data_IF_190581093563
#
_entry.id   IF_190581093563
#
_cell.length_a   1.000
_cell.length_b   1.000
_cell.length_c   1.000
_cell.angle_alpha   90.00
_cell.angle_beta   90.00
_cell.angle_gamma   90.00
#
_symmetry.space_group_name_H-M   'P 1'
#
loop_
_entity.id
_entity.type
_entity.pdbx_description
1 polymer ?
#
# COMPACT_ATOMS: atom_id res chain seq x y z
N UNK A 1 -0.51 -6.00 -49.03
CA UNK A 1 -0.30 -5.67 -47.60
C UNK A 1 -0.94 -6.36 -46.97
N UNK A 2 -0.40 -7.33 -45.91
CA UNK A 2 -1.29 -7.75 -45.12
C UNK A 2 -0.67 -6.94 -43.17
N UNK A 3 -1.63 -6.31 -42.61
CA UNK A 3 -1.61 -5.90 -41.51
C UNK A 3 -0.37 -6.01 -40.40
N UNK A 4 0.15 -4.96 -40.08
CA UNK A 4 1.22 -4.61 -39.19
C UNK A 4 0.38 -5.07 -38.02
N UNK A 5 1.09 -5.73 -36.96
CA UNK A 5 0.38 -6.66 -35.48
C UNK A 5 0.31 -5.14 -34.94
N UNK A 6 -1.15 -4.93 -33.77
CA UNK A 6 -1.37 -3.84 -33.77
C UNK A 6 -0.46 -3.56 -33.02
N UNK A 7 -0.06 -2.21 -32.80
CA UNK A 7 1.39 -1.83 -32.00
C UNK A 7 0.54 -1.37 -30.50
N UNK A 8 0.84 -2.34 -29.61
CA UNK A 8 0.37 -1.88 -28.18
C UNK A 8 -1.02 -2.34 -27.92
N UNK A 9 -1.92 -3.55 -28.13
CA UNK A 9 -2.44 -4.07 -26.66
C UNK A 9 -1.38 -3.52 -25.91
N UNK A 10 -1.45 -2.28 -25.08
CA UNK A 10 -0.58 -2.55 -23.60
C UNK A 10 -1.46 -3.56 -22.87
N UNK A 11 -1.07 -4.42 -22.61
CA UNK A 11 -1.53 -5.43 -21.58
C UNK A 11 -0.92 -4.62 -20.84
N UNK A 12 -1.91 -3.60 -19.96
CA UNK A 12 -1.60 -3.21 -18.32
C UNK A 12 -1.41 -4.43 -17.92
N UNK A 13 -0.25 -4.66 -17.64
CA UNK A 13 0.34 -5.83 -16.57
C UNK A 13 -0.34 -5.77 -15.03
N UNK A 14 -1.58 -5.87 -15.05
CA UNK A 14 -2.45 -5.89 -13.57
C UNK A 14 -1.62 -7.11 -12.75
N UNK A 15 -1.47 -6.30 -11.66
CA UNK A 15 -0.61 -7.09 -10.64
C UNK A 15 -1.42 -6.77 -9.23
N UNK A 16 -1.33 -7.83 -8.97
CA UNK A 16 -2.67 -7.85 -7.14
C UNK A 16 -1.63 -7.02 -6.73
N UNK A 17 -2.16 -6.16 -5.44
CA UNK A 17 -1.32 -5.80 -4.32
C UNK A 17 -0.77 -7.17 -3.61
N UNK A 18 0.62 -6.55 -3.37
CA UNK A 18 1.63 -7.69 -2.53
C UNK A 18 2.07 -6.55 -1.58
N UNK A 19 2.37 -7.31 -0.28
CA UNK A 19 3.61 -6.43 0.48
C UNK A 19 4.83 -6.37 0.15
N UNK A 20 5.57 -6.14 -0.20
CA UNK A 20 7.15 -6.04 -0.88
C UNK A 20 7.74 -6.11 0.65
N UNK A 21 7.67 -5.38 1.64
CA UNK A 21 7.54 -5.03 3.07
C UNK A 21 6.20 -5.37 4.13
N UNK A 22 6.16 -6.33 4.87
CA UNK A 22 5.15 -6.74 5.10
C UNK A 22 4.82 -5.34 6.91
N UNK A 23 3.81 -5.60 7.33
CA UNK A 23 4.02 -4.40 8.41
C UNK A 23 4.65 -5.63 9.79
N UNK A 24 5.36 -4.98 10.55
CA UNK A 24 5.82 -5.60 11.68
C UNK A 24 5.79 -5.29 13.21
N UNK A 25 5.86 -5.97 14.05
CA UNK A 25 5.01 -5.71 15.67
C UNK A 25 6.56 -4.77 15.47
N UNK A 26 5.98 -3.69 16.87
CA UNK A 26 7.14 -2.07 17.12
C UNK A 26 6.75 -2.71 18.29
N UNK A 27 8.06 -2.74 19.55
CA UNK A 27 8.29 -2.10 21.13
C UNK A 27 8.73 -0.80 20.95
N UNK A 28 8.00 0.02 21.92
CA UNK A 28 8.14 1.20 22.06
C UNK A 28 7.91 1.87 23.58
N UNK A 29 8.78 2.71 24.13
CA UNK A 29 8.90 3.28 25.69
C UNK A 29 7.68 3.98 25.81
N UNK A 30 7.12 3.59 27.11
CA UNK A 30 5.81 5.00 26.85
C UNK A 30 6.25 5.88 26.87
N UNK A 31 5.04 7.29 26.18
CA UNK A 31 5.49 8.28 26.00
C UNK A 31 6.17 9.00 24.57
N UNK A 32 6.97 7.61 24.19
CA UNK A 32 7.51 8.23 23.24
C UNK A 32 6.95 7.81 21.62
N UNK A 33 7.06 8.13 20.44
CA UNK A 33 6.49 8.27 19.33
C UNK A 33 6.84 6.66 18.43
N UNK A 34 6.18 6.05 17.81
CA UNK A 34 6.20 4.74 17.14
C UNK A 34 5.53 5.24 15.61
N UNK A 35 6.83 4.82 14.31
CA UNK A 35 6.48 4.43 13.28
C UNK A 35 6.31 3.24 12.75
N UNK A 36 5.16 3.10 12.40
CA UNK A 36 4.74 1.55 11.59
C UNK A 36 4.82 1.85 10.13
N UNK A 37 5.53 1.49 9.29
CA UNK A 37 5.77 1.54 7.73
C UNK A 37 5.55 -0.08 7.37
N UNK A 38 4.66 0.17 5.93
CA UNK A 38 4.75 -1.28 5.46
C UNK A 38 4.69 -0.63 3.58
N UNK A 39 5.20 -1.08 2.66
CA UNK A 39 5.50 -1.17 1.30
C UNK A 39 4.89 -2.13 0.57
N UNK A 40 4.25 -1.92 -0.63
CA UNK A 40 3.11 -2.48 -1.24
C UNK A 40 3.44 -2.26 -2.77
N UNK A 41 3.29 -3.36 -3.45
CA UNK A 41 2.91 -3.06 -5.24
C UNK A 41 2.03 -3.57 -5.94
N UNK A 42 1.83 -3.17 -6.73
CA UNK A 42 0.07 -3.44 -7.51
C UNK A 42 0.30 -2.69 -8.89
N UNK A 43 -0.51 -3.14 -9.65
CA UNK A 43 -0.55 -2.37 -10.52
C UNK A 43 -2.47 -2.10 -10.82
N UNK A 44 -3.01 -1.67 -10.91
CA UNK A 44 -2.72 0.22 -10.88
C UNK A 44 -2.20 0.24 -9.06
N UNK A 45 -2.04 1.19 -9.05
CA UNK A 45 -1.28 1.52 -7.70
C UNK A 45 -1.82 1.42 -6.62
N UNK A 46 -2.03 0.34 -5.49
CA UNK A 46 -2.58 -0.16 -4.73
C UNK A 46 -3.01 1.24 -3.83
N UNK A 47 -4.51 0.92 -2.92
CA UNK A 47 -4.61 2.28 -2.08
C UNK A 47 -4.71 1.24 -0.86
N UNK A 48 -3.88 1.96 0.28
CA UNK A 48 -3.77 1.42 1.43
C UNK A 48 -4.50 2.30 2.99
N UNK A 49 -5.13 0.99 3.60
CA UNK A 49 -5.67 1.77 4.52
C UNK A 49 -5.04 1.27 6.54
N UNK A 50 -4.59 1.79 6.83
CA UNK A 50 -4.33 1.73 8.29
C UNK A 50 -5.40 1.37 9.11
N UNK A 51 -5.19 0.61 10.16
CA UNK A 51 -6.81 0.16 11.08
C UNK A 51 -5.62 -0.43 12.46
N UNK A 52 -6.22 0.06 13.26
CA UNK A 52 -6.46 -0.23 14.87
C UNK A 52 -7.35 -0.40 15.42
N UNK A 53 -7.40 -2.06 15.58
CA UNK A 53 -8.81 -2.68 16.63
C UNK A 53 -9.51 -2.65 15.77
N UNK A 54 -9.84 -3.12 14.52
CA UNK A 54 -10.70 -2.77 13.34
C UNK A 54 -11.07 -1.72 13.03
N UNK A 55 -10.69 -0.50 13.40
CA UNK A 55 -11.32 0.81 13.65
C UNK A 55 -10.20 1.37 12.32
N UNK A 56 -10.90 2.48 11.80
CA UNK A 56 -9.78 3.32 11.01
C UNK A 56 -9.13 4.43 11.50
N UNK A 57 -7.76 4.34 11.18
CA UNK A 57 -7.18 5.62 11.99
C UNK A 57 -7.09 7.45 11.57
N UNK A 58 -7.60 7.13 10.45
CA UNK A 58 -7.63 8.39 9.69
C UNK A 58 -8.40 9.32 10.13
N UNK A 59 -9.45 8.91 11.61
CA UNK A 59 -10.68 9.73 12.01
C UNK A 59 -10.13 9.72 13.73
N UNK A 60 -8.98 9.49 13.75
CA UNK A 60 -8.36 10.01 15.29
C UNK A 60 -7.22 10.89 15.23
N UNK A 61 -7.21 12.01 15.87
CA UNK A 61 -6.24 13.23 15.92
C UNK A 61 -4.85 12.73 16.35
N UNK A 62 -4.91 11.72 17.01
CA UNK A 62 -3.34 11.12 17.75
C UNK A 62 -2.61 10.43 16.88
N UNK A 63 -2.97 10.14 15.25
CA UNK A 63 -2.35 9.42 14.54
C UNK A 63 -2.09 10.26 13.18
N UNK A 64 -1.09 10.45 12.29
CA UNK A 64 -0.33 10.69 11.07
C UNK A 64 -0.11 9.68 9.81
N UNK A 65 -0.73 9.73 9.45
CA UNK A 65 -0.60 9.09 8.24
C UNK A 65 0.02 9.60 7.16
N UNK A 66 1.23 9.49 6.72
CA UNK A 66 1.87 9.84 5.05
C UNK A 66 1.59 9.07 4.24
#
# INVERSE_FOLDING_TARGET
MPFKRPLGERIENKTLPNFIRPLQDKRVVVGQNVLLECQVAGQPDPVVKWLKDDHDVTQCPDYEIN
#
